data_IF_284715637568
#
_entry.id   IF_284715637568
#
_cell.length_a   1.000
_cell.length_b   1.000
_cell.length_c   1.000
_cell.angle_alpha   90.00
_cell.angle_beta   90.00
_cell.angle_gamma   90.00
#
_symmetry.space_group_name_H-M   'P 1'
#
loop_
_entity.id
_entity.type
_entity.pdbx_description
1 polymer ?
#
# COMPACT_ATOMS: atom_id res chain seq x y z
N UNK A 1 5.59 3.12 8.80
CA UNK A 1 5.90 3.99 9.83
C UNK A 1 4.45 4.07 10.65
N UNK A 2 4.59 4.04 11.88
CA UNK A 2 3.26 4.50 12.61
C UNK A 2 2.99 5.72 13.06
N UNK A 3 2.30 6.37 13.65
CA UNK A 3 2.28 7.75 14.30
C UNK A 3 1.17 7.06 15.67
N UNK A 4 1.33 7.28 16.90
CA UNK A 4 0.38 6.89 17.61
C UNK A 4 -0.35 8.64 18.70
N UNK A 5 -0.86 8.28 19.03
CA UNK A 5 -1.44 9.66 19.75
C UNK A 5 -2.65 9.50 19.97
N UNK A 6 -3.45 9.53 21.18
CA UNK A 6 -4.24 9.90 22.51
C UNK A 6 -5.38 10.73 21.52
N UNK A 7 -4.79 11.37 20.73
CA UNK A 7 -5.77 12.29 20.02
C UNK A 7 -5.93 12.57 18.79
N UNK A 8 -6.09 11.42 17.66
CA UNK A 8 -6.28 11.43 15.96
C UNK A 8 -7.08 12.24 16.00
N UNK A 9 -6.39 13.07 14.34
CA UNK A 9 -7.84 13.67 13.92
C UNK A 9 -7.95 13.01 13.05
N UNK A 10 -10.12 12.80 13.30
CA UNK A 10 -10.60 11.72 12.39
C UNK A 10 -10.87 12.06 10.83
N UNK A 11 -10.45 12.98 10.99
CA UNK A 11 -10.67 13.50 9.23
C UNK A 11 -9.28 12.38 8.41
N UNK A 12 -8.02 12.80 9.21
CA UNK A 12 -6.98 11.93 8.92
C UNK A 12 -6.85 10.12 9.06
N UNK A 13 -7.97 10.25 9.80
CA UNK A 13 -8.05 9.05 9.42
C UNK A 13 -9.03 8.21 9.17
N UNK A 14 -9.99 9.21 8.41
CA UNK A 14 -11.06 8.95 7.06
C UNK A 14 -10.67 8.63 6.32
N UNK A 15 -9.47 9.24 6.15
CA UNK A 15 -8.58 9.35 4.66
C UNK A 15 -7.83 8.24 4.57
N UNK A 16 -7.03 7.43 5.45
CA UNK A 16 -6.69 6.69 5.50
C UNK A 16 -7.19 5.87 5.13
N UNK A 17 -8.28 5.27 6.56
CA UNK A 17 -9.21 4.39 5.95
C UNK A 17 -9.70 3.95 4.14
N UNK A 18 -10.34 5.53 3.97
CA UNK A 18 -10.63 5.48 2.45
C UNK A 18 -9.41 4.65 1.26
N UNK A 19 -7.77 5.48 1.54
CA UNK A 19 -7.14 5.07 1.13
C UNK A 19 -6.51 3.36 1.08
N UNK A 20 -7.17 2.88 1.99
CA UNK A 20 -6.89 1.34 2.23
C UNK A 20 -5.75 1.33 3.63
N UNK A 21 -5.19 2.21 3.74
CA UNK A 21 -4.00 2.56 4.85
C UNK A 21 -4.24 2.20 6.03
N UNK A 22 -3.31 1.61 6.50
CA UNK A 22 -3.55 0.88 8.09
C UNK A 22 -3.89 2.02 8.87
N UNK A 23 -5.04 1.64 9.50
CA UNK A 23 -5.40 2.55 10.91
C UNK A 23 -6.47 2.24 11.90
N UNK A 24 -5.82 2.68 13.00
CA UNK A 24 -7.15 2.76 13.93
C UNK A 24 -7.34 3.92 14.47
N UNK A 25 -8.11 3.59 16.04
CA UNK A 25 -8.42 4.56 16.94
C UNK A 25 -7.23 5.62 17.51
N UNK A 26 -6.66 4.97 17.64
CA UNK A 26 -5.17 5.90 17.87
C UNK A 26 -3.78 5.80 17.42
N UNK A 27 -4.33 4.90 16.10
CA UNK A 27 -3.00 5.30 15.28
C UNK A 27 -3.34 5.19 13.50
N UNK A 28 -2.71 5.41 13.34
CA UNK A 28 -2.08 5.60 11.61
C UNK A 28 -0.77 4.87 11.09
N UNK A 29 -0.86 3.96 10.34
CA UNK A 29 0.39 3.92 9.82
C UNK A 29 0.33 3.67 8.10
N UNK A 30 1.98 3.75 7.88
CA UNK A 30 2.07 4.15 6.28
C UNK A 30 2.42 2.82 5.96
N UNK A 31 1.99 1.83 6.05
CA UNK A 31 2.70 0.13 5.90
C UNK A 31 1.37 -0.27 4.76
N UNK A 32 1.99 -0.54 3.35
CA UNK A 32 1.11 -0.97 2.44
C UNK A 32 0.52 0.27 1.85
N UNK A 33 1.07 1.37 1.76
CA UNK A 33 1.08 2.75 1.20
C UNK A 33 1.41 2.32 -0.29
N UNK A 34 0.20 2.52 -1.59
CA UNK A 34 0.27 2.24 -3.08
C UNK A 34 1.36 3.23 -3.57
N UNK A 35 2.33 3.17 -4.65
CA UNK A 35 3.14 4.26 -4.98
C UNK A 35 2.16 5.67 -5.30
N UNK A 36 0.81 5.44 -5.81
CA UNK A 36 0.13 6.50 -5.55
C UNK A 36 -0.30 7.78 -4.20
N UNK A 37 -0.55 6.70 -3.46
CA UNK A 37 -0.95 7.05 -2.21
C UNK A 37 0.42 7.68 -1.63
N UNK A 38 1.97 6.92 -2.06
CA UNK A 38 3.43 7.49 -1.26
C UNK A 38 3.66 9.25 -2.59
N UNK A 39 2.84 9.55 -3.05
CA UNK A 39 2.85 10.53 -4.07
C UNK A 39 2.00 11.37 -3.78
N UNK A 40 0.79 11.16 -3.43
CA UNK A 40 -0.32 12.18 -3.05
C UNK A 40 0.38 12.66 -1.68
N UNK A 41 0.60 11.39 -0.53
CA UNK A 41 0.82 12.44 0.37
C UNK A 41 2.19 12.92 0.79
N UNK A 42 2.78 13.37 -0.90
CA UNK A 42 4.39 14.03 -0.43
C UNK A 42 5.51 13.41 0.44
N UNK A 43 5.31 11.65 0.16
CA UNK A 43 6.32 11.33 0.93
C UNK A 43 7.79 11.19 0.34
N UNK A 44 7.91 12.03 0.41
CA UNK A 44 9.68 12.10 -0.04
C UNK A 44 10.79 10.91 0.48
N UNK A 45 10.66 10.97 1.81
CA UNK A 45 11.62 9.78 1.96
C UNK A 45 11.06 8.92 3.19
N UNK A 46 11.20 7.08 3.09
CA UNK A 46 11.19 6.32 4.00
C UNK A 46 12.22 5.94 4.19
N UNK A 47 12.27 4.88 5.75
CA UNK A 47 12.77 4.21 6.20
C UNK A 47 12.41 2.78 6.37
N UNK A 48 12.92 1.79 5.93
CA UNK A 48 12.68 0.49 5.72
C UNK A 48 13.59 -0.70 6.57
N UNK A 49 13.19 -1.34 6.72
CA UNK A 49 14.42 -2.30 7.52
C UNK A 49 15.19 -3.35 6.78
N UNK A 50 14.79 -3.58 5.53
CA UNK A 50 15.63 -4.43 4.45
C UNK A 50 15.53 -3.15 3.49
N UNK A 51 16.29 -4.20 2.54
CA UNK A 51 16.59 -3.45 0.92
C UNK A 51 15.89 -3.30 -0.29
N UNK A 52 14.27 -4.19 0.65
CA UNK A 52 13.15 -4.57 -0.12
C UNK A 52 12.31 -3.59 -0.98
N UNK A 53 12.97 -2.35 -0.56
CA UNK A 53 12.10 -1.67 -1.41
C UNK A 53 13.06 -0.68 -2.46
N UNK A 54 14.34 -1.00 -2.92
CA UNK A 54 15.25 -0.63 -4.02
C UNK A 54 14.45 -1.06 -5.41
N UNK A 55 14.25 -0.46 -5.77
CA UNK A 55 13.13 -0.37 -7.53
C UNK A 55 13.01 0.85 -8.03
N UNK A 56 12.50 0.94 -8.81
CA UNK A 56 12.15 1.36 -9.83
C UNK A 56 11.38 3.19 -9.48
N UNK A 57 10.80 2.67 -8.28
CA UNK A 57 10.10 3.74 -7.37
C UNK A 57 10.82 4.33 -6.11
N UNK A 58 12.07 4.01 -5.79
CA UNK A 58 13.20 3.70 -4.71
C UNK A 58 13.89 3.99 -5.09
N UNK A 59 14.70 4.78 -4.26
CA UNK A 59 16.38 4.47 -3.96
C UNK A 59 16.96 4.20 -2.74
N UNK A 60 17.81 3.35 -2.52
CA UNK A 60 18.88 3.82 -1.29
C UNK A 60 19.88 4.92 -1.15
N UNK A 61 19.45 5.92 -0.35
CA UNK A 61 20.32 7.03 -0.36
C UNK A 61 21.30 6.59 0.63
N UNK A 62 20.96 5.81 1.80
CA UNK A 62 21.91 5.54 2.91
C UNK A 62 21.05 4.28 3.61
N UNK A 63 22.33 3.58 4.40
CA UNK A 63 21.86 2.48 5.43
C UNK A 63 23.00 2.68 6.16
N UNK A 64 22.42 2.06 7.71
CA UNK A 64 23.05 2.10 8.81
C UNK A 64 22.56 0.67 9.55
N UNK A 65 23.46 -0.60 9.12
CA UNK A 65 22.93 -2.16 9.79
C UNK A 65 21.53 -2.24 8.80
N UNK A 66 20.78 -2.63 9.52
CA UNK A 66 19.48 -3.63 8.96
C UNK A 66 18.37 -1.92 8.66
N UNK A 67 18.83 -0.34 8.81
CA UNK A 67 17.44 0.45 8.55
C UNK A 67 18.14 0.98 7.63
N UNK A 68 17.68 1.43 6.69
CA UNK A 68 17.59 1.57 4.99
C UNK A 68 16.69 3.28 5.08
N UNK A 69 17.75 3.84 4.17
CA UNK A 69 16.59 5.61 3.84
C UNK A 69 16.80 5.29 2.43
N UNK A 70 15.38 5.44 2.11
CA UNK A 70 14.85 5.68 0.61
C UNK A 70 14.35 6.75 0.35
N UNK A 71 14.74 7.19 -0.70
CA UNK A 71 14.41 8.85 -1.39
C UNK A 71 13.26 8.15 -2.22
N UNK A 72 11.72 8.34 -2.38
CA UNK A 72 10.74 8.25 -3.38
C UNK A 72 11.23 9.41 -4.16
N UNK A 73 11.47 8.44 -5.56
CA UNK A 73 11.40 9.43 -6.85
C UNK A 73 10.43 10.32 -7.77
N UNK A 74 9.31 10.02 -7.12
CA UNK A 74 8.09 10.27 -7.61
C UNK A 74 7.38 10.81 -6.54
N UNK A 75 7.24 12.08 -6.37
CA UNK A 75 6.23 12.65 -5.26
C UNK A 75 5.38 14.07 -6.53
N UNK A 76 4.09 14.30 -5.86
CA UNK A 76 3.44 15.06 -6.34
C UNK A 76 4.10 15.93 -5.64
N UNK A 77 4.01 17.72 -5.64
CA UNK A 77 4.58 18.93 -4.94
C UNK A 77 3.59 19.40 -3.53
N UNK A 78 3.77 19.66 -2.70
CA UNK A 78 3.15 19.84 -1.70
C UNK A 78 1.72 20.36 -2.00
N UNK A 79 1.87 21.17 -3.05
CA UNK A 79 0.23 21.88 -3.50
C UNK A 79 0.61 21.61 -5.10
N UNK A 80 -0.75 21.41 -5.50
CA UNK A 80 -1.19 21.09 -6.82
C UNK A 80 -2.26 21.79 -7.25
N UNK A 81 -2.83 21.84 -8.34
CA UNK A 81 -3.78 22.34 -9.00
C UNK A 81 -4.94 21.13 -9.27
N UNK A 82 -6.20 20.78 -8.45
CA UNK A 82 -6.76 19.57 -8.88
C UNK A 82 -8.36 20.45 -9.52
N UNK A 83 -8.95 19.64 -10.36
CA UNK A 83 -10.07 20.00 -11.00
C UNK A 83 -11.62 20.17 -9.61
N UNK A 84 -12.39 21.23 -9.55
CA UNK A 84 -13.16 21.99 -8.93
C UNK A 84 -13.83 20.30 -8.68
N UNK A 85 -14.19 19.91 -6.85
CA UNK A 85 -14.98 19.09 -7.14
C UNK A 85 -14.51 17.73 -6.55
N UNK A 86 -12.81 17.85 -7.20
CA UNK A 86 -11.57 16.64 -6.52
C UNK A 86 -12.16 16.89 -5.02
N UNK A 87 -12.59 15.28 -4.61
CA UNK A 87 -12.32 15.18 -2.91
C UNK A 87 -12.30 13.13 -3.13
N UNK A 88 -12.48 13.05 -1.99
CA UNK A 88 -12.47 11.54 -2.05
C UNK A 88 -13.47 11.00 -1.22
N UNK A 89 -14.13 10.88 -2.20
CA UNK A 89 -15.35 10.66 -2.41
C UNK A 89 -16.73 9.82 -1.78
N UNK A 90 -17.59 10.31 -1.02
CA UNK A 90 -18.48 9.43 0.11
C UNK A 90 -19.19 8.06 -1.17
N UNK A 91 -19.41 6.98 -0.64
CA UNK A 91 -19.50 5.57 -1.52
C UNK A 91 -19.15 5.03 -2.04
N UNK A 92 -17.52 5.09 -2.42
CA UNK A 92 -16.60 4.09 -2.76
C UNK A 92 -15.89 3.54 -1.66
N UNK A 93 -16.68 2.13 -2.37
CA UNK A 93 -16.67 0.79 -1.42
C UNK A 93 -15.33 0.72 -0.89
N UNK A 94 -13.85 0.63 -1.42
CA UNK A 94 -12.97 0.29 -1.20
C UNK A 94 -11.58 0.98 -1.92
N UNK A 95 -10.16 0.83 -0.96
CA UNK A 95 -9.22 1.90 -0.97
C UNK A 95 -8.19 2.20 -2.90
N UNK A 96 -8.68 0.92 -3.54
CA UNK A 96 -8.42 0.35 -4.66
C UNK A 96 -9.08 1.56 -5.53
N UNK A 97 -10.76 1.43 -5.16
CA UNK A 97 -11.59 1.90 -6.40
C UNK A 97 -10.98 3.52 -6.07
N UNK A 98 -11.02 3.79 -5.24
CA UNK A 98 -11.00 5.48 -4.15
C UNK A 98 -9.57 6.03 -4.88
N UNK A 99 -8.60 5.13 -5.69
CA UNK A 99 -7.30 5.67 -5.62
C UNK A 99 -7.38 5.66 -7.11
N UNK A 100 -7.75 5.31 -7.51
CA UNK A 100 -8.28 4.85 -9.12
C UNK A 100 -9.23 6.38 -9.81
N UNK A 101 -10.46 6.39 -8.37
CA UNK A 101 -11.11 7.69 -8.89
C UNK A 101 -10.40 8.68 -8.92
N UNK A 102 -9.40 8.72 -7.77
CA UNK A 102 -9.08 10.30 -7.60
C UNK A 102 -7.51 10.37 -8.59
N UNK A 103 -6.78 9.63 -9.31
CA UNK A 103 -6.38 9.72 -10.60
C UNK A 103 -7.41 10.22 -11.85
N UNK A 104 -8.39 9.32 -11.83
CA UNK A 104 -9.19 9.80 -12.78
C UNK A 104 -9.84 11.41 -12.69
N UNK A 105 -10.36 11.42 -11.78
CA UNK A 105 -10.48 12.96 -11.22
C UNK A 105 -9.19 14.09 -11.43
N UNK A 106 -8.34 13.19 -11.35
CA UNK A 106 -6.69 14.56 -11.86
C UNK A 106 -6.79 14.46 -13.18
N UNK A 107 -7.28 13.73 -13.74
CA UNK A 107 -7.10 13.81 -15.76
C UNK A 107 -5.71 13.46 -15.81
N UNK A 108 -4.89 12.68 -14.82
CA UNK A 108 -3.67 12.11 -15.35
C UNK A 108 -3.44 10.88 -16.32
N UNK A 109 -4.12 10.24 -15.81
CA UNK A 109 -4.28 9.08 -16.93
C UNK A 109 -5.37 7.78 -16.72
N UNK A 110 -5.73 6.50 -17.48
CA UNK A 110 -5.98 5.71 -16.91
C UNK A 110 -5.99 4.88 -15.80
N UNK A 111 -6.78 4.41 -14.97
CA UNK A 111 -6.74 3.33 -13.77
C UNK A 111 -5.58 2.64 -13.41
N UNK A 112 -4.57 3.23 -11.89
CA UNK A 112 -3.21 2.60 -12.02
C UNK A 112 -3.16 1.57 -11.43
N UNK A 113 -3.85 0.98 -10.66
CA UNK A 113 -4.66 -0.17 -10.15
C UNK A 113 -5.65 -1.34 -11.62
N UNK A 114 -4.78 -2.20 -11.78
CA UNK A 114 -5.64 -3.26 -12.49
C UNK A 114 -5.48 -4.91 -11.69
N UNK A 115 -6.54 -5.11 -11.66
CA UNK A 115 -6.53 -6.66 -11.50
C UNK A 115 -6.03 -7.74 -11.67
N UNK A 116 -4.74 -8.38 -10.97
CA UNK A 116 -4.45 -9.63 -11.04
C UNK A 116 -4.58 -10.78 -10.81
N UNK A 117 -4.01 -11.78 -11.59
CA UNK A 117 -4.88 -13.18 -11.51
C UNK A 117 -4.31 -13.64 -10.00
N UNK A 118 -5.01 -14.37 -9.47
CA UNK A 118 -4.77 -15.04 -7.90
C UNK A 118 -6.01 -16.16 -8.24
N UNK A 119 -4.88 -16.82 -7.26
CA UNK A 119 -5.53 -18.45 -7.18
C UNK A 119 -5.93 -18.80 -5.79
N UNK A 120 -6.77 -18.87 -4.84
CA UNK A 120 -7.15 -19.68 -3.59
C UNK A 120 -7.25 -21.21 -3.79
N UNK A 121 -6.47 -21.39 -2.32
CA UNK A 121 -6.49 -22.31 -2.27
C UNK A 121 -6.20 -22.79 -0.60
N UNK A 122 -7.20 -23.37 -0.04
CA UNK A 122 -7.87 -23.43 1.33
C UNK A 122 -7.41 -22.09 2.08
N UNK A 123 -6.39 -21.59 2.85
CA UNK A 123 -6.13 -20.44 3.42
C UNK A 123 -5.33 -19.59 2.88
N UNK A 124 -4.70 -19.92 1.80
CA UNK A 124 -3.74 -19.85 0.94
C UNK A 124 -4.34 -18.92 -0.40
N UNK A 125 -3.70 -17.70 -0.49
CA UNK A 125 -4.08 -17.24 -2.10
C UNK A 125 -2.35 -17.18 -2.42
N UNK A 126 -2.59 -17.35 -3.66
CA UNK A 126 -1.05 -17.63 -4.52
C UNK A 126 -1.64 -16.19 -6.10
N UNK A 127 -0.62 -15.66 -5.99
CA UNK A 127 -0.55 -14.29 -6.78
C UNK A 127 0.66 -14.65 -7.74
N UNK A 128 0.15 -14.63 -9.18
CA UNK A 128 1.19 -14.72 -10.39
C UNK A 128 1.16 -13.75 -11.18
N UNK A 129 2.23 -12.71 -11.29
CA UNK A 129 2.90 -12.01 -12.06
C UNK A 129 2.26 -12.06 -13.46
N UNK A 130 1.74 -11.86 -14.22
CA UNK A 130 1.49 -11.62 -15.54
C UNK A 130 2.00 -10.77 -16.29
N UNK A 131 2.45 -9.92 -15.86
CA UNK A 131 3.30 -8.54 -16.40
C UNK A 131 4.31 -8.37 -14.97
N UNK A 132 5.75 -7.31 -15.67
CA UNK A 132 5.90 -6.68 -14.51
C UNK A 132 5.49 -5.47 -13.83
N UNK A 133 5.79 -5.65 -12.37
CA UNK A 133 5.48 -4.47 -11.89
C UNK A 133 5.05 -4.16 -10.20
N UNK A 134 4.65 -3.25 -9.63
CA UNK A 134 4.10 -3.74 -8.08
C UNK A 134 2.74 -3.95 -7.38
N UNK A 135 3.04 -4.75 -7.35
CA UNK A 135 2.10 -5.94 -6.64
C UNK A 135 0.93 -5.43 -4.97
N UNK A 136 0.19 -5.26 -4.93
CA UNK A 136 -0.74 -5.09 -3.84
C UNK A 136 -1.75 -6.42 -3.53
N UNK A 137 -1.70 -6.59 -2.52
CA UNK A 137 -3.09 -7.32 -2.33
C UNK A 137 -4.69 -6.38 -1.06
N UNK A 138 -5.56 -6.29 -1.95
CA UNK A 138 -6.47 -6.25 -1.01
C UNK A 138 -7.35 -7.16 0.01
N UNK A 139 -6.94 -6.52 1.24
CA UNK A 139 -7.70 -7.74 2.61
C UNK A 139 -9.22 -7.20 2.35
N UNK A 140 -10.16 -8.84 2.42
CA UNK A 140 -11.44 -8.43 2.83
C UNK A 140 -11.38 -9.63 4.08
N UNK A 141 -11.59 -9.19 4.59
CA UNK A 141 -11.35 -10.05 6.25
C UNK A 141 -13.02 -9.47 7.48
N UNK A 142 -12.80 -10.21 8.26
CA UNK A 142 -13.88 -9.77 9.12
C UNK A 142 -13.19 -9.71 10.74
N UNK A 143 -12.95 -8.16 11.39
CA UNK A 143 -11.79 -8.07 12.36
C UNK A 143 -10.86 -8.04 11.89
N UNK A 144 -9.09 -7.91 12.99
CA UNK A 144 -8.18 -7.91 12.76
C UNK A 144 -7.54 -9.17 12.14
N UNK A 145 -6.96 -9.02 11.24
CA UNK A 145 -5.94 -10.14 10.52
C UNK A 145 -4.29 -9.80 11.33
N UNK A 146 -3.38 -11.43 10.92
CA UNK A 146 -2.59 -11.52 10.42
C UNK A 146 -2.29 -11.81 9.41
N UNK A 147 -1.37 -11.75 8.71
CA UNK A 147 -0.76 -11.88 7.03
C UNK A 147 0.68 -12.24 6.66
N UNK A 148 0.89 -13.50 6.21
CA UNK A 148 2.11 -13.78 6.04
C UNK A 148 2.38 -14.08 4.71
N UNK A 149 3.31 -13.10 3.91
CA UNK A 149 3.67 -12.66 2.46
C UNK A 149 4.64 -13.81 2.48
N UNK A 150 4.33 -14.68 1.39
CA UNK A 150 5.89 -15.90 1.13
C UNK A 150 6.39 -15.25 -0.46
N UNK A 151 7.73 -15.44 -0.59
CA UNK A 151 7.73 -15.26 -1.81
C UNK A 151 8.39 -13.47 -2.56
N UNK A 152 8.64 -13.55 -3.75
CA UNK A 152 8.60 -12.58 -4.74
C UNK A 152 10.18 -11.72 -4.20
N UNK A 153 9.92 -10.44 -4.06
CA UNK A 153 11.15 -9.14 -3.69
C UNK A 153 10.90 -9.34 -2.47
N UNK A 154 10.10 -9.36 -1.51
CA UNK A 154 9.95 -9.49 -0.20
C UNK A 154 10.20 -10.52 0.82
N UNK A 155 10.62 -11.79 -0.07
CA UNK A 155 10.88 -12.94 0.62
C UNK A 155 9.78 -13.74 1.53
N UNK A 156 10.11 -13.59 2.74
CA UNK A 156 8.86 -13.24 3.61
C UNK A 156 8.66 -12.01 4.59
N UNK A 157 7.78 -11.81 4.92
CA UNK A 157 7.11 -10.07 4.98
C UNK A 157 5.86 -10.88 6.53
N UNK A 158 5.81 -10.95 7.33
CA UNK A 158 4.36 -10.25 8.06
C UNK A 158 3.83 -8.94 8.81
N UNK A 159 2.38 -9.45 7.92
CA UNK A 159 1.57 -8.47 8.72
C UNK A 159 0.22 -8.41 9.22
N UNK A 160 0.57 -7.44 10.42
CA UNK A 160 -0.08 -7.67 11.40
C UNK A 160 -1.71 -6.37 11.68
N UNK A 161 -1.96 -6.89 12.81
CA UNK A 161 -3.73 -5.57 12.76
C UNK A 161 -4.27 -5.40 11.16
N UNK A 162 -4.66 -5.97 10.44
CA UNK A 162 -5.05 -6.06 9.00
C UNK A 162 -6.62 -5.84 9.35
N UNK A 163 -6.93 -4.99 8.92
CA UNK A 163 -8.53 -4.40 8.81
C UNK A 163 -9.49 -4.96 7.39
N UNK A 164 -10.89 -4.98 6.88
CA UNK A 164 -11.30 -5.23 6.20
C UNK A 164 -11.00 -4.08 5.49
N UNK A 165 -10.55 -4.02 4.12
CA UNK A 165 -10.13 -2.91 2.95
C UNK A 165 -8.27 -2.61 3.54
N UNK A 166 -7.71 -3.21 4.18
CA UNK A 166 -6.33 -3.06 4.17
C UNK A 166 -5.26 -3.20 2.82
N UNK A 167 -5.20 -2.58 2.26
CA UNK A 167 -4.14 -2.64 1.15
C UNK A 167 -2.38 -2.95 1.78
N UNK A 168 -2.47 -4.35 0.98
CA UNK A 168 -0.94 -4.62 1.49
C UNK A 168 0.11 -4.95 0.48
N UNK A 169 1.48 -4.23 0.41
CA UNK A 169 2.74 -4.21 -0.37
C UNK A 169 3.35 -5.59 -0.94
N UNK A 170 3.08 -6.23 -2.14
CA UNK A 170 3.42 -7.48 -2.02
C UNK A 170 5.35 -7.26 -2.82
N UNK A 171 5.74 -6.23 -2.99
CA UNK A 171 6.61 -6.17 -4.06
C UNK A 171 6.26 -5.76 -5.25
N UNK A 172 7.96 -5.64 -5.85
CA UNK A 172 8.11 -5.61 -7.54
C UNK A 172 7.71 -6.71 -7.84
N UNK A 173 6.88 -7.53 -8.75
CA UNK A 173 7.57 -8.72 -9.39
C UNK A 173 7.76 -8.57 -10.60
N UNK A 174 8.72 -9.22 -11.29
CA UNK A 174 8.75 -9.63 -12.17
C UNK A 174 7.61 -10.97 -13.49
N UNK A 175 7.06 -10.72 -14.37
CA UNK A 175 6.52 -11.64 -14.84
C UNK A 175 6.27 -12.96 -14.83
N UNK A 176 5.43 -13.91 -14.23
CA UNK A 176 5.61 -15.00 -13.96
C UNK A 176 6.20 -15.48 -12.31
N UNK A 177 6.70 -14.54 -11.55
CA UNK A 177 7.13 -14.83 -10.62
C UNK A 177 5.87 -15.02 -9.44
N UNK A 178 6.04 -15.50 -7.94
CA UNK A 178 4.87 -16.02 -7.46
C UNK A 178 4.90 -15.36 -6.04
N UNK A 179 3.58 -14.86 -5.39
CA UNK A 179 3.75 -14.34 -4.15
C UNK A 179 2.48 -15.32 -3.69
N UNK A 180 2.57 -15.98 -2.47
CA UNK A 180 1.68 -17.05 -1.85
C UNK A 180 1.31 -16.39 -0.30
N UNK A 181 0.09 -15.10 0.02
CA UNK A 181 -0.12 -15.02 1.21
C UNK A 181 -0.92 -16.41 2.21
N UNK A 182 -0.61 -16.09 3.44
CA UNK A 182 -0.89 -17.02 4.23
C UNK A 182 -1.56 -16.57 5.33
N UNK A 183 -2.25 -16.83 6.20
CA UNK A 183 -2.83 -16.86 7.86
C UNK A 183 -1.93 -16.51 8.12
N UNK A 184 -1.23 -15.83 8.88
CA UNK A 184 -0.24 -15.76 10.14
C UNK A 184 -0.52 -16.56 11.22
N UNK A 185 0.23 -17.05 11.95
CA UNK A 185 -0.34 -17.51 12.93
C UNK A 185 -0.77 -16.65 14.62
N UNK A 186 -1.27 -16.70 15.13
CA UNK A 186 -1.51 -15.93 16.44
C UNK A 186 -0.45 -16.15 17.28
#
# INVERSE_FOLDING_TARGET
ASVFSSTMNSRVMDLYKKLGMRHSKVYYGFDGATAFVSALLNVDYMFGESDKYENGLYETVNNSGDVYLYHCKYTLPFGYVAPTGWNVTDGISTGVRVQNQLIEDLEIAEPLLDRATSEASGDNVCITADRAGYYYARINATGTKKVQVLGGTLETCDYADLKDGSILYLGYLQKGERVTLTNGDD
#
